data_IF_024262649935
#
_entry.id   IF_024262649935
#
_cell.length_a   1.000
_cell.length_b   1.000
_cell.length_c   1.000
_cell.angle_alpha   90.00
_cell.angle_beta   90.00
_cell.angle_gamma   90.00
#
_symmetry.space_group_name_H-M   'P 1'
#
loop_
_entity.id
_entity.type
_entity.pdbx_description
1 polymer ?
#
# COMPACT_ATOMS: atom_id res chain seq x y z
N UNK A 1 62.45 42.21 -35.11
CA UNK A 1 62.05 41.54 -34.24
C UNK A 1 60.68 40.14 -34.73
N UNK A 2 61.54 39.35 -34.11
CA UNK A 2 60.41 37.93 -34.44
C UNK A 2 59.79 38.06 -32.87
N UNK A 3 58.57 37.96 -33.30
CA UNK A 3 57.75 37.09 -32.03
C UNK A 3 57.48 35.84 -32.43
N UNK A 4 57.85 34.71 -31.66
CA UNK A 4 57.45 33.55 -31.47
C UNK A 4 56.42 33.59 -30.75
N UNK A 5 54.99 32.42 -31.72
CA UNK A 5 54.00 32.17 -30.92
C UNK A 5 53.96 30.16 -30.79
N UNK A 6 54.33 30.02 -29.37
CA UNK A 6 54.18 29.19 -29.09
C UNK A 6 52.73 28.16 -28.58
N UNK A 7 52.59 27.13 -29.67
CA UNK A 7 51.29 26.30 -29.10
C UNK A 7 51.42 25.57 -28.05
N UNK A 8 50.35 25.27 -27.35
CA UNK A 8 50.41 24.14 -26.40
C UNK A 8 49.23 23.35 -27.07
N UNK A 9 50.06 22.28 -27.58
CA UNK A 9 49.37 21.10 -27.47
C UNK A 9 48.35 20.35 -26.24
N UNK A 10 46.91 20.35 -26.01
CA UNK A 10 46.36 19.94 -25.12
C UNK A 10 45.81 18.72 -25.32
N UNK A 11 46.79 17.39 -25.11
CA UNK A 11 46.31 15.90 -24.77
C UNK A 11 45.21 15.60 -23.78
N UNK A 12 43.93 15.73 -24.45
CA UNK A 12 42.60 15.29 -23.96
C UNK A 12 42.86 13.94 -23.58
N UNK A 13 42.91 13.12 -22.30
CA UNK A 13 43.18 12.05 -22.16
C UNK A 13 41.31 11.70 -21.89
N UNK A 14 40.87 10.96 -22.68
CA UNK A 14 39.53 10.40 -22.64
C UNK A 14 39.99 9.04 -21.89
N UNK A 15 39.76 9.10 -20.31
CA UNK A 15 39.52 7.86 -18.82
C UNK A 15 38.39 7.43 -19.68
N UNK A 16 38.13 6.39 -20.04
CA UNK A 16 37.16 5.42 -20.32
C UNK A 16 36.40 4.99 -18.94
N UNK A 17 35.41 5.81 -18.62
CA UNK A 17 34.55 5.11 -17.40
C UNK A 17 34.04 3.96 -18.21
N UNK A 18 34.39 2.49 -17.69
CA UNK A 18 33.85 1.35 -17.66
C UNK A 18 32.34 1.44 -17.17
N UNK A 19 31.10 1.42 -17.06
CA UNK A 19 30.39 1.60 -16.68
C UNK A 19 29.67 -0.25 -16.23
N UNK A 20 30.69 -0.30 -15.06
CA UNK A 20 30.00 -1.38 -14.64
C UNK A 20 28.84 -1.88 -14.37
N UNK A 21 28.38 -2.81 -14.95
CA UNK A 21 26.82 -3.31 -14.57
C UNK A 21 26.97 -2.97 -13.19
N UNK A 22 25.85 -2.19 -12.64
CA UNK A 22 25.30 -2.32 -11.22
C UNK A 22 24.54 -3.61 -10.86
N UNK A 23 24.94 -4.42 -9.75
CA UNK A 23 25.10 -5.73 -9.76
C UNK A 23 23.47 -5.31 -8.91
N UNK A 24 22.61 -5.95 -9.38
CA UNK A 24 20.89 -6.00 -8.66
C UNK A 24 21.30 -5.98 -6.96
N UNK A 25 21.08 -4.84 -6.30
CA UNK A 25 20.71 -5.25 -5.40
C UNK A 25 20.12 -6.33 -4.91
N UNK A 26 21.24 -7.12 -3.97
CA UNK A 26 20.68 -8.34 -3.18
C UNK A 26 19.19 -8.19 -2.58
N UNK A 27 18.36 -8.48 -3.04
CA UNK A 27 16.54 -8.56 -1.93
C UNK A 27 16.40 -9.01 -0.77
N UNK A 28 16.24 -7.84 0.47
CA UNK A 28 16.55 -8.17 1.77
C UNK A 28 15.72 -9.76 2.35
N UNK A 29 16.09 -10.26 3.01
CA UNK A 29 15.73 -11.17 3.64
C UNK A 29 14.98 -10.45 4.95
N UNK A 30 13.61 -11.21 5.17
CA UNK A 30 13.05 -11.12 6.33
C UNK A 30 13.93 -10.64 7.78
N UNK A 31 14.99 -11.53 8.34
CA UNK A 31 16.03 -11.33 8.89
C UNK A 31 16.88 -10.14 9.32
N UNK A 32 17.06 -9.84 7.82
CA UNK A 32 17.80 -8.26 7.74
C UNK A 32 17.03 -7.45 7.92
N UNK A 33 15.75 -6.97 7.40
CA UNK A 33 15.07 -5.65 7.85
C UNK A 33 14.81 -6.27 9.65
N UNK A 34 14.44 -7.16 10.01
CA UNK A 34 13.53 -7.38 11.40
C UNK A 34 14.99 -6.61 12.10
N UNK A 35 16.66 -7.65 12.06
CA UNK A 35 17.32 -6.87 12.89
C UNK A 35 17.25 -7.32 14.44
N UNK A 36 17.01 -7.10 15.78
CA UNK A 36 16.81 -7.62 16.60
C UNK A 36 15.49 -7.25 17.08
N UNK A 37 14.51 -7.26 16.40
CA UNK A 37 12.65 -7.09 16.38
C UNK A 37 12.42 -8.49 17.13
N UNK A 38 11.19 -8.32 18.08
CA UNK A 38 11.31 -9.67 18.66
C UNK A 38 10.22 -9.95 17.31
N UNK A 39 10.11 -10.98 17.24
CA UNK A 39 9.10 -11.90 16.00
C UNK A 39 7.74 -12.34 16.23
N UNK A 40 6.55 -11.59 15.59
CA UNK A 40 5.36 -12.30 15.69
C UNK A 40 5.45 -13.87 15.50
N UNK A 41 4.04 -14.40 17.10
CA UNK A 41 3.92 -15.33 16.94
C UNK A 41 2.55 -16.01 16.06
N UNK A 42 2.57 -17.11 15.12
CA UNK A 42 1.23 -17.39 14.39
C UNK A 42 0.84 -18.17 15.01
N UNK A 43 -0.92 -18.42 14.64
CA UNK A 43 -2.20 -19.15 15.42
C UNK A 43 -2.68 -19.39 14.32
N UNK A 44 -3.57 -19.94 14.32
CA UNK A 44 -4.67 -20.40 14.05
C UNK A 44 -5.74 -19.24 14.73
N UNK A 45 -7.00 -18.86 13.72
CA UNK A 45 -7.77 -17.58 14.03
C UNK A 45 -8.81 -18.02 14.73
N UNK A 46 -8.57 -17.18 16.21
CA UNK A 46 -9.18 -17.70 17.42
C UNK A 46 -10.25 -16.86 17.16
N UNK A 47 -11.82 -17.45 17.12
CA UNK A 47 -13.09 -17.26 16.19
C UNK A 47 -13.78 -16.39 17.33
N UNK A 48 -13.74 -14.96 17.40
CA UNK A 48 -15.24 -14.44 18.51
C UNK A 48 -16.05 -14.34 18.00
N UNK A 49 -16.92 -13.92 18.46
CA UNK A 49 -18.44 -13.28 18.13
C UNK A 49 -18.70 -12.44 17.38
N UNK A 50 -17.26 -11.40 17.64
CA UNK A 50 -17.65 -9.94 16.58
C UNK A 50 -16.98 -10.50 15.25
N UNK A 51 -16.22 -11.28 15.22
CA UNK A 51 -15.32 -12.41 14.20
C UNK A 51 -16.27 -12.77 13.29
N UNK A 52 -16.83 -13.77 13.86
CA UNK A 52 -17.90 -14.51 13.16
C UNK A 52 -18.77 -13.82 12.34
N UNK A 53 -19.19 -12.91 12.20
CA UNK A 53 -20.30 -11.60 12.19
C UNK A 53 -19.47 -10.91 10.57
N UNK A 54 -18.36 -11.14 10.78
CA UNK A 54 -17.54 -10.19 9.47
C UNK A 54 -17.82 -11.41 8.08
N UNK A 55 -18.27 -9.92 7.31
CA UNK A 55 -18.83 -10.49 5.78
C UNK A 55 -17.39 -11.72 5.36
N UNK A 56 -15.94 -11.01 5.78
CA UNK A 56 -14.84 -11.73 5.00
C UNK A 56 -14.90 -13.14 5.54
N UNK A 57 -14.72 -13.36 6.58
CA UNK A 57 -15.16 -14.68 7.47
C UNK A 57 -16.21 -15.47 7.26
N UNK A 58 -17.33 -15.23 7.20
CA UNK A 58 -18.31 -15.97 6.46
C UNK A 58 -18.46 -16.34 5.01
N UNK A 59 -17.59 -15.49 4.81
CA UNK A 59 -17.44 -15.84 2.82
C UNK A 59 -16.22 -16.79 2.57
N UNK A 60 -15.38 -17.20 3.48
CA UNK A 60 -14.23 -18.01 3.30
C UNK A 60 -14.06 -18.69 4.17
N UNK A 61 -14.38 -18.50 5.49
CA UNK A 61 -14.55 -20.34 6.97
C UNK A 61 -13.95 -21.54 6.05
N UNK A 62 -14.92 -21.53 4.95
CA UNK A 62 -14.63 -23.39 4.56
C UNK A 62 -14.01 -22.86 3.26
N UNK A 63 -13.28 -21.80 2.83
CA UNK A 63 -12.41 -21.87 1.49
C UNK A 63 -10.79 -22.48 1.95
N UNK A 64 -10.61 -23.50 1.54
CA UNK A 64 -9.12 -24.04 1.68
C UNK A 64 -7.85 -23.04 0.93
N UNK A 65 -8.49 -21.93 0.00
CA UNK A 65 -7.58 -20.91 -0.75
C UNK A 65 -7.24 -20.33 0.34
N UNK A 66 -7.93 -19.81 1.01
CA UNK A 66 -7.74 -18.41 2.29
C UNK A 66 -7.67 -19.05 3.72
N UNK A 67 -6.25 -19.42 4.18
CA UNK A 67 -5.47 -19.97 5.89
C UNK A 67 -5.96 -18.49 6.33
N UNK A 68 -6.60 -18.47 7.37
CA UNK A 68 -6.98 -17.96 9.00
C UNK A 68 -6.26 -18.27 9.59
N UNK A 69 -5.28 -16.94 9.80
CA UNK A 69 -4.42 -16.74 11.13
C UNK A 69 -4.94 -16.04 11.79
N UNK A 70 -3.95 -15.81 12.84
CA UNK A 70 -3.63 -14.19 13.64
C UNK A 70 -2.04 -14.59 14.13
N UNK A 71 -2.33 -13.26 13.79
CA UNK A 71 -0.09 -12.99 14.18
C UNK A 71 -0.37 -12.31 15.61
N UNK A 72 0.37 -12.38 16.77
CA UNK A 72 1.05 -11.53 17.72
C UNK A 72 1.75 -9.95 17.00
N UNK A 73 1.52 -9.23 17.59
CA UNK A 73 2.27 -8.33 17.53
C UNK A 73 3.17 -7.39 19.13
N UNK A 74 4.66 -7.98 19.01
CA UNK A 74 5.47 -7.06 20.12
C UNK A 74 5.30 -5.69 20.65
N UNK A 75 5.69 -4.77 19.61
CA UNK A 75 5.53 -4.00 19.29
C UNK A 75 4.38 -3.45 19.68
N UNK A 76 3.10 -3.74 19.80
CA UNK A 76 1.71 -3.59 19.90
C UNK A 76 1.10 -3.98 20.91
N UNK A 77 1.94 -4.14 22.08
CA UNK A 77 2.00 -5.24 23.36
C UNK A 77 1.47 -6.64 23.24
N UNK A 78 1.80 -7.36 22.69
CA UNK A 78 1.29 -8.91 22.39
C UNK A 78 0.05 -8.68 21.17
N UNK A 79 -1.06 -7.80 20.67
CA UNK A 79 -1.91 -7.52 20.00
C UNK A 79 -1.94 -8.84 19.19
N UNK A 80 -3.37 -9.35 18.90
CA UNK A 80 -3.48 -10.01 18.28
C UNK A 80 -4.34 -9.65 17.32
N UNK A 81 -3.58 -9.61 15.50
CA UNK A 81 -3.98 -9.80 14.72
C UNK A 81 -4.07 -10.61 13.67
N UNK A 82 -5.82 -10.31 13.21
CA UNK A 82 -6.09 -11.77 12.28
C UNK A 82 -5.73 -11.45 10.56
N UNK A 83 -5.53 -12.29 10.47
CA UNK A 83 -4.56 -12.22 8.66
C UNK A 83 -5.83 -13.31 7.97
N UNK A 84 -6.01 -12.95 7.06
CA UNK A 84 -6.43 -13.87 5.77
C UNK A 84 -4.98 -14.11 4.92
N UNK A 85 -4.51 -15.03 4.69
CA UNK A 85 -3.67 -15.73 3.51
C UNK A 85 -4.05 -16.43 2.77
N UNK A 86 -3.91 -15.84 1.48
CA UNK A 86 -4.68 -16.36 0.15
C UNK A 86 -2.83 -17.34 -0.29
N UNK A 87 -3.14 -18.59 -0.21
CA UNK A 87 -2.24 -19.93 -0.55
C UNK A 87 -1.73 -19.69 -2.24
N UNK A 88 -0.53 -19.92 -2.51
CA UNK A 88 -0.09 -20.01 -3.74
C UNK A 88 -0.27 -21.79 -3.88
N UNK A 89 -0.44 -22.02 -4.90
CA UNK A 89 -0.47 -23.39 -5.17
C UNK A 89 0.52 -24.19 -4.88
N UNK A 90 1.59 -23.73 -5.42
CA UNK A 90 3.11 -24.35 -4.72
C UNK A 90 3.86 -23.73 -4.05
N UNK A 91 4.51 -24.11 -3.31
CA UNK A 91 5.66 -23.44 -2.50
C UNK A 91 6.63 -22.93 -3.13
N UNK A 92 7.74 -21.37 -2.25
CA UNK A 92 8.68 -21.08 -3.03
C UNK A 92 8.19 -20.02 -3.85
N UNK A 93 7.16 -19.01 -3.74
CA UNK A 93 6.28 -18.45 -4.44
C UNK A 93 6.37 -16.97 -3.48
N UNK A 94 6.17 -15.38 -4.59
CA UNK A 94 6.16 -14.47 -4.00
C UNK A 94 5.34 -14.44 -3.35
N UNK A 95 5.30 -13.03 -2.41
CA UNK A 95 4.17 -12.47 -1.07
C UNK A 95 3.85 -11.39 -1.79
N UNK A 96 2.07 -11.11 -1.80
CA UNK A 96 2.01 -9.33 -1.66
C UNK A 96 1.55 -9.04 -0.51
N UNK A 97 1.48 -7.97 0.47
CA UNK A 97 0.79 -7.38 1.17
C UNK A 97 0.02 -6.63 0.79
N UNK A 98 -0.84 -6.95 1.18
CA UNK A 98 -2.44 -6.30 0.27
C UNK A 98 -2.94 -5.38 1.34
N UNK A 99 -3.21 -4.40 1.59
CA UNK A 99 -3.58 -3.43 2.80
C UNK A 99 -4.95 -2.79 2.48
N UNK A 100 -5.80 -2.86 3.34
CA UNK A 100 -7.54 -2.61 3.15
C UNK A 100 -7.18 -0.74 3.27
N UNK A 101 -8.06 -0.39 3.06
CA UNK A 101 -8.69 1.14 2.97
C UNK A 101 -9.33 1.64 4.10
N UNK A 102 -8.96 3.07 4.61
CA UNK A 102 -9.35 3.63 5.73
C UNK A 102 -10.55 2.87 7.10
N UNK A 103 -11.37 1.85 6.34
CA UNK A 103 -12.17 1.82 7.16
C UNK A 103 -12.02 0.04 7.51
N UNK A 104 -11.60 -0.38 6.58
CA UNK A 104 -10.55 -1.81 6.80
C UNK A 104 -11.74 -2.98 6.84
N UNK A 105 -11.50 -4.38 7.50
CA UNK A 105 -12.48 -5.11 7.90
C UNK A 105 -12.75 -4.94 9.03
N UNK A 106 -13.09 -3.73 9.72
CA UNK A 106 -13.61 -3.53 10.85
C UNK A 106 -14.82 -2.69 10.75
N UNK A 107 -14.93 -2.05 9.57
CA UNK A 107 -16.40 -1.79 8.79
C UNK A 107 -16.33 -2.52 7.89
N UNK A 108 -16.04 -3.66 7.52
CA UNK A 108 -16.70 -4.78 6.81
C UNK A 108 -16.42 -3.85 5.13
N UNK A 109 -15.14 -3.39 4.83
CA UNK A 109 -14.86 -2.76 3.77
C UNK A 109 -13.27 -3.47 3.34
N UNK A 110 -13.36 -4.47 2.81
CA UNK A 110 -12.33 -5.56 2.84
C UNK A 110 -11.93 -6.00 1.62
N UNK A 111 -10.69 -6.65 1.28
CA UNK A 111 -10.53 -6.70 -0.22
C UNK A 111 -11.17 -7.67 -0.75
N UNK A 112 -11.29 -8.81 0.83
CA UNK A 112 -12.22 -10.45 0.33
C UNK A 112 -13.72 -10.39 0.04
N UNK A 113 -14.03 -9.04 1.06
CA UNK A 113 -15.74 -8.93 0.97
C UNK A 113 -16.24 -8.46 -0.36
N UNK A 114 -15.60 -7.55 -0.75
CA UNK A 114 -15.97 -6.18 -1.88
C UNK A 114 -15.29 -6.44 -3.21
N UNK A 115 -14.55 -7.62 -3.82
CA UNK A 115 -13.75 -7.87 -4.57
C UNK A 115 -13.49 -9.27 -5.07
N UNK A 116 -12.48 -9.84 -6.45
CA UNK A 116 -12.57 -11.46 -6.20
C UNK A 116 -10.67 -11.50 -6.56
N UNK A 117 -10.10 -10.63 -5.41
CA UNK A 117 -9.26 -10.82 -4.84
C UNK A 117 -8.41 -12.63 -4.93
N UNK A 118 -9.50 -13.25 -4.06
CA UNK A 118 -9.13 -14.73 -3.88
C UNK A 118 -8.50 -15.10 -5.00
N UNK A 119 -10.14 -15.41 -6.11
CA UNK A 119 -10.07 -15.91 -7.11
C UNK A 119 -8.76 -15.53 -8.16
N UNK A 120 -8.83 -14.08 -8.30
CA UNK A 120 -7.32 -13.71 -8.98
C UNK A 120 -5.82 -14.45 -8.69
N UNK A 121 -5.85 -13.99 -7.35
CA UNK A 121 -4.09 -14.10 -6.92
C UNK A 121 -3.97 -15.49 -6.92
N UNK A 122 -5.13 -16.28 -6.23
CA UNK A 122 -5.12 -18.05 -6.34
C UNK A 122 -4.70 -18.02 -7.81
N UNK A 123 -5.16 -17.38 -8.69
CA UNK A 123 -4.44 -18.17 -10.35
C UNK A 123 -3.75 -17.72 -10.64
N UNK A 124 -2.75 -16.76 -10.42
CA UNK A 124 -1.51 -16.27 -10.29
C UNK A 124 -0.02 -17.40 -9.89
N UNK A 125 -0.79 -18.01 -8.94
CA UNK A 125 -0.16 -18.79 -7.85
C UNK A 125 0.74 -17.81 -7.03
N UNK A 126 0.38 -17.09 -6.06
CA UNK A 126 1.69 -16.15 -5.68
C UNK A 126 0.23 -15.80 -3.99
N UNK A 127 1.26 -15.82 -3.17
CA UNK A 127 0.60 -15.42 -1.53
C UNK A 127 0.75 -14.57 -1.39
N UNK A 128 -0.68 -13.80 -0.94
CA UNK A 128 -1.01 -12.69 -0.43
C UNK A 128 -1.58 -12.68 0.91
N UNK A 129 -0.96 -12.03 1.62
CA UNK A 129 -0.97 -11.87 3.32
C UNK A 129 -2.15 -10.56 3.14
N UNK A 130 -3.21 -10.89 4.17
CA UNK A 130 -3.96 -9.42 3.97
C UNK A 130 -4.35 -9.28 5.63
N UNK A 131 -3.87 -8.32 6.31
CA UNK A 131 -4.11 -8.07 8.25
C UNK A 131 -5.49 -7.58 7.60
N UNK A 132 -6.54 -8.13 8.75
CA UNK A 132 -8.21 -8.08 8.88
C UNK A 132 -8.35 -6.95 10.05
N UNK A 133 -7.50 -6.19 10.24
CA UNK A 133 -7.13 -5.15 11.14
C UNK A 133 -6.14 -3.95 10.98
N UNK A 134 -6.37 -2.42 11.36
CA UNK A 134 -5.89 -1.29 11.06
C UNK A 134 -6.49 -0.37 10.38
N UNK A 135 -7.56 -0.24 10.51
CA UNK A 135 -8.65 0.31 10.31
C UNK A 135 -8.36 2.53 11.06
N UNK A 136 -7.76 2.93 9.92
CA UNK A 136 -7.52 4.49 10.35
C UNK A 136 -5.88 4.80 10.49
N UNK A 137 -5.25 3.87 10.53
CA UNK A 137 -3.85 3.82 11.12
C UNK A 137 -3.28 4.13 10.16
N UNK A 138 -3.06 4.14 8.50
CA UNK A 138 -2.32 4.53 7.82
C UNK A 138 -1.00 3.22 7.96
N UNK A 139 -1.24 2.20 8.71
CA UNK A 139 -0.23 0.89 8.81
C UNK A 139 0.86 1.42 9.09
N UNK A 140 1.52 2.97 9.49
CA UNK A 140 2.61 3.49 10.47
C UNK A 140 2.99 3.26 11.98
N UNK A 141 3.94 3.92 12.01
CA UNK A 141 4.25 3.46 13.60
C UNK A 141 3.93 4.94 14.01
N UNK A 142 2.59 5.25 15.17
CA UNK A 142 2.70 6.36 16.00
C UNK A 142 3.24 6.92 16.74
N UNK A 143 3.63 7.59 16.79
CA UNK A 143 3.92 9.06 18.13
C UNK A 143 3.53 8.46 19.75
N UNK A 144 2.32 8.55 19.29
CA UNK A 144 1.34 8.65 20.42
C UNK A 144 0.45 7.87 20.42
N UNK A 145 0.24 7.11 21.39
CA UNK A 145 -1.03 6.06 21.76
C UNK A 145 -2.49 7.03 21.69
N UNK A 146 -3.27 6.59 20.48
CA UNK A 146 -4.45 6.60 20.58
C UNK A 146 -5.80 5.73 21.34
N UNK A 147 -6.65 6.26 22.01
CA UNK A 147 -7.70 5.84 22.70
C UNK A 147 -8.95 5.82 22.12
N UNK A 148 -9.42 5.11 21.15
CA UNK A 148 -10.94 5.34 20.68
C UNK A 148 -11.56 4.04 20.27
N UNK A 149 -12.64 3.96 19.56
CA UNK A 149 -13.32 3.07 19.35
C UNK A 149 -12.44 2.32 18.11
N UNK A 150 -11.84 2.77 17.06
CA UNK A 150 -10.93 1.98 15.88
C UNK A 150 -9.48 1.69 16.30
N UNK A 151 -8.88 2.89 17.39
CA UNK A 151 -7.72 2.92 17.77
C UNK A 151 -7.40 2.80 19.01
N UNK A 152 -6.70 2.00 19.61
CA UNK A 152 -6.15 1.61 20.81
C UNK A 152 -5.13 1.32 21.28
N UNK A 153 -4.27 1.82 21.87
CA UNK A 153 -3.00 1.26 22.54
C UNK A 153 -2.06 1.52 21.57
N UNK A 154 -0.95 1.28 21.12
CA UNK A 154 0.16 1.59 20.44
C UNK A 154 -0.12 1.12 19.12
N UNK A 155 0.16 1.78 18.20
CA UNK A 155 -0.36 1.83 16.84
C UNK A 155 1.52 1.62 16.39
N UNK A 156 1.76 0.17 16.45
CA UNK A 156 3.28 -0.06 15.61
C UNK A 156 3.25 -1.04 14.43
N UNK A 157 2.64 -0.25 13.06
CA UNK A 157 1.87 -1.14 11.91
C UNK A 157 2.78 -1.04 11.02
N UNK A 158 3.94 -0.38 10.68
CA UNK A 158 5.32 -0.60 10.03
C UNK A 158 6.30 -1.70 10.88
N UNK A 159 6.28 -1.35 12.00
CA UNK A 159 7.03 -2.52 12.80
C UNK A 159 6.81 -3.80 12.96
N UNK A 160 5.09 -3.48 12.80
CA UNK A 160 4.29 -5.25 12.25
C UNK A 160 4.63 -5.75 10.93
N UNK A 161 4.75 -4.94 10.02
CA UNK A 161 4.65 -5.73 8.59
C UNK A 161 5.65 -5.44 8.12
N UNK A 162 6.84 -5.14 8.70
CA UNK A 162 8.49 -5.07 7.81
C UNK A 162 9.31 -5.59 8.57
N UNK A 163 8.78 -5.94 10.38
CA UNK A 163 10.15 -6.53 11.20
C UNK A 163 9.24 -7.64 11.90
N UNK A 164 8.56 -7.84 12.58
CA UNK A 164 7.83 -9.06 13.08
C UNK A 164 6.77 -9.75 12.43
N UNK A 165 6.22 -9.23 11.07
CA UNK A 165 5.42 -10.52 10.67
C UNK A 165 6.11 -11.21 9.54
N UNK A 166 7.03 -10.43 8.70
CA UNK A 166 7.31 -10.98 7.63
C UNK A 166 8.50 -12.84 7.66
N UNK A 167 9.35 -12.99 8.50
CA UNK A 167 9.71 -13.61 9.00
C UNK A 167 9.35 -14.98 9.74
N UNK A 168 8.06 -14.88 10.16
CA UNK A 168 7.18 -15.51 10.72
C UNK A 168 5.88 -16.60 9.94
N UNK A 169 5.53 -15.37 9.04
CA UNK A 169 4.52 -15.60 7.86
C UNK A 169 5.43 -15.89 6.39
N UNK A 170 6.39 -15.46 5.74
CA UNK A 170 7.05 -16.30 4.99
C UNK A 170 7.55 -17.60 5.13
N UNK A 171 7.82 -17.84 6.61
CA UNK A 171 8.56 -19.20 6.71
C UNK A 171 7.07 -20.14 6.85
N UNK A 172 6.19 -19.68 7.36
CA UNK A 172 5.16 -20.59 7.37
C UNK A 172 4.43 -20.82 6.05
N UNK A 173 4.32 -19.83 5.19
CA UNK A 173 3.87 -20.23 3.79
C UNK A 173 5.02 -20.81 2.70
N UNK A 174 6.19 -21.05 3.54
CA UNK A 174 7.39 -21.19 2.40
C UNK A 174 7.33 -20.27 1.31
N UNK A 175 7.52 -18.99 1.20
CA UNK A 175 7.55 -18.38 -0.06
C UNK A 175 8.79 -17.90 0.15
N UNK A 176 9.68 -17.53 -1.55
CA UNK A 176 10.74 -17.33 -2.17
C UNK A 176 11.56 -16.13 -1.55
N UNK A 177 10.93 -15.33 -1.17
CA UNK A 177 11.74 -14.26 -0.22
C UNK A 177 11.32 -12.66 -1.42
N UNK A 178 10.45 -12.77 -2.35
CA UNK A 178 10.16 -11.88 -2.91
C UNK A 178 9.01 -11.21 -2.88
N UNK A 179 8.85 -9.99 -2.58
CA UNK A 179 7.71 -9.34 -1.99
C UNK A 179 6.71 -8.24 -3.11
N UNK A 180 5.83 -7.83 -3.24
CA UNK A 180 5.12 -6.66 -2.79
C UNK A 180 4.54 -6.18 -2.24
N UNK A 181 4.02 -4.88 -2.00
CA UNK A 181 2.72 -4.48 -0.83
C UNK A 181 1.86 -3.57 -2.00
N UNK A 182 0.51 -3.54 -1.46
CA UNK A 182 -0.30 -2.96 -2.65
C UNK A 182 -1.45 -2.08 -1.60
N UNK A 183 -1.78 -1.40 -1.35
CA UNK A 183 -3.20 -0.75 -0.86
C UNK A 183 -3.87 0.28 -1.92
N UNK A 184 -5.16 0.65 -1.70
CA UNK A 184 -5.93 1.30 -1.84
C UNK A 184 -6.76 2.67 -1.02
N UNK A 185 -6.33 3.92 -1.28
CA UNK A 185 -7.38 4.92 -0.83
C UNK A 185 -6.17 5.24 0.85
N UNK A 186 -6.18 5.29 1.59
CA UNK A 186 -5.12 5.65 2.58
C UNK A 186 -4.33 4.58 2.74
N UNK A 187 -4.16 3.10 2.37
CA UNK A 187 -3.45 2.41 2.73
C UNK A 187 -2.25 2.10 1.18
N UNK A 188 -3.28 3.06 0.31
CA UNK A 188 -2.05 3.68 -1.18
C UNK A 188 -1.03 4.25 -1.10
N UNK A 189 -0.93 5.44 0.03
CA UNK A 189 -0.14 6.09 0.73
C UNK A 189 0.86 5.06 1.45
N UNK A 190 -0.16 4.05 2.19
CA UNK A 190 0.88 3.60 3.47
C UNK A 190 1.71 2.32 2.20
N UNK A 191 1.48 2.09 1.32
CA UNK A 191 2.15 1.07 0.59
C UNK A 191 3.67 1.88 0.14
N UNK A 192 3.48 3.16 -0.56
CA UNK A 192 4.19 3.80 -0.42
C UNK A 192 5.65 4.28 0.43
N UNK A 193 4.76 4.85 1.83
CA UNK A 193 5.32 4.89 2.56
C UNK A 193 6.27 3.61 3.21
N UNK A 194 5.56 2.55 3.44
CA UNK A 194 6.16 1.62 3.81
C UNK A 194 7.66 0.89 2.86
N UNK A 195 7.58 1.43 1.38
CA UNK A 195 8.69 1.04 0.64
C UNK A 195 10.05 1.65 0.79
N UNK A 196 9.58 3.49 1.15
CA UNK A 196 10.54 4.16 1.28
C UNK A 196 10.94 4.31 2.27
N UNK A 197 11.07 3.69 3.46
CA UNK A 197 11.15 3.37 4.65
C UNK A 197 12.05 2.35 4.56
N UNK A 198 11.46 0.99 4.23
CA UNK A 198 12.50 -0.24 4.14
C UNK A 198 12.74 -0.75 2.46
N UNK A 199 14.06 0.21 2.35
CA UNK A 199 14.47 0.15 0.75
C UNK A 199 15.17 -1.44 0.57
N UNK A 200 14.61 -1.71 -0.86
CA UNK A 200 15.15 -2.72 -0.89
C UNK A 200 14.62 -4.13 -0.33
N UNK A 201 13.49 -3.54 0.60
CA UNK A 201 12.47 -5.20 1.46
C UNK A 201 11.24 -5.61 0.51
N UNK A 202 10.92 -4.12 -0.59
CA UNK A 202 9.54 -5.00 -1.47
C UNK A 202 9.90 -4.54 -2.31
N UNK A 203 9.99 -5.59 -3.79
CA UNK A 203 10.26 -5.14 -4.69
C UNK A 203 9.49 -4.44 -5.83
N UNK A 204 8.10 -4.54 -5.51
CA UNK A 204 6.95 -3.51 -6.08
C UNK A 204 6.14 -2.67 -5.23
N UNK A 205 5.83 -2.03 -5.43
CA UNK A 205 4.44 -1.00 -5.26
C UNK A 205 3.35 -0.83 -5.93
N UNK A 206 2.19 -1.08 -5.48
CA UNK A 206 0.80 -0.88 -6.05
C UNK A 206 0.19 0.28 -4.77
N UNK A 207 -0.43 1.48 -5.68
CA UNK A 207 -0.79 2.63 -4.94
C UNK A 207 -1.94 2.91 -5.54
N UNK A 208 -3.24 2.43 -5.65
CA UNK A 208 -4.51 2.38 -5.94
C UNK A 208 -5.12 3.61 -5.56
N UNK A 209 -5.24 4.47 -5.97
CA UNK A 209 -6.25 5.98 -5.73
C UNK A 209 -5.72 6.36 -4.04
N UNK A 210 -4.56 6.93 -4.00
CA UNK A 210 -3.89 7.24 -2.51
C UNK A 210 -2.97 9.04 -3.03
N UNK A 211 -2.61 9.66 -2.37
CA UNK A 211 -1.95 10.53 -2.08
C UNK A 211 -0.43 10.27 -1.56
N UNK A 212 0.42 10.59 -2.20
CA UNK A 212 1.77 10.51 -2.18
C UNK A 212 2.27 11.63 -1.16
N UNK A 213 1.56 12.50 -0.94
CA UNK A 213 2.10 14.24 0.04
C UNK A 213 1.36 13.83 1.23
N UNK A 214 1.54 13.90 2.34
CA UNK A 214 1.40 13.94 3.14
C UNK A 214 1.49 15.15 4.37
N UNK A 215 2.59 16.15 4.38
CA UNK A 215 3.36 16.90 4.98
C UNK A 215 3.26 18.39 4.04
N UNK A 216 2.11 18.23 3.13
CA UNK A 216 1.42 20.02 2.48
C UNK A 216 0.25 20.01 2.64
N UNK A 217 0.14 21.13 3.56
CA UNK A 217 -1.35 22.11 4.36
C UNK A 217 -2.66 20.88 3.64
N UNK A 218 -2.70 21.25 2.12
CA UNK A 218 -3.94 20.40 1.80
C UNK A 218 -4.01 19.38 1.83
N UNK A 219 -3.10 18.35 1.73
CA UNK A 219 -2.55 16.89 1.59
C UNK A 219 -2.71 16.66 3.15
N UNK A 220 -2.04 17.24 4.32
CA UNK A 220 -2.17 17.01 5.45
C UNK A 220 -3.44 16.87 5.80
N UNK A 221 -4.43 17.41 5.56
CA UNK A 221 -5.89 17.79 6.18
C UNK A 221 -6.83 17.02 5.90
N UNK A 222 -6.23 16.14 4.39
CA UNK A 222 -6.98 15.49 4.13
C UNK A 222 -6.44 13.48 4.71
N UNK A 223 -5.00 14.10 5.38
CA UNK A 223 -5.10 12.87 6.18
C UNK A 223 -5.71 13.13 7.60
N UNK A 224 -5.34 14.61 8.18
CA UNK A 224 -6.13 14.43 9.48
C UNK A 224 -7.74 14.32 8.93
N UNK A 225 -8.54 14.34 8.54
CA UNK A 225 -9.35 14.21 8.45
C UNK A 225 -10.18 12.67 8.14
N UNK A 226 -8.93 11.78 7.37
CA UNK A 226 -9.17 10.53 7.78
C UNK A 226 -9.08 9.89 8.83
N UNK A 227 -8.12 10.08 9.85
CA UNK A 227 -7.48 10.01 11.07
C UNK A 227 -8.34 10.41 12.12
N UNK A 228 -9.31 11.14 11.52
CA UNK A 228 -10.18 11.68 12.98
C UNK A 228 -11.59 11.06 12.19
N UNK A 229 -11.78 10.20 11.89
CA UNK A 229 -12.92 9.53 11.50
C UNK A 229 -12.50 7.95 11.89
N UNK A 230 -11.38 7.57 12.28
CA UNK A 230 -10.65 6.53 13.84
C UNK A 230 -11.19 7.30 14.82
N UNK A 231 -11.23 8.46 15.34
CA UNK A 231 -11.36 9.01 16.71
C UNK A 231 -10.09 9.60 17.10
N UNK A 232 -9.05 9.82 16.82
CA UNK A 232 -7.60 10.22 16.29
C UNK A 232 -7.31 11.36 16.16
N UNK A 233 -6.05 11.75 16.15
CA UNK A 233 -5.49 13.02 15.29
C UNK A 233 -4.45 12.63 14.64
N UNK A 234 -4.52 13.61 13.59
CA UNK A 234 -3.02 13.40 12.43
C UNK A 234 -1.21 13.55 13.34
N UNK A 235 -1.84 14.35 14.05
CA UNK A 235 -0.87 14.86 15.55
C UNK A 235 -0.13 13.83 16.11
N UNK A 236 -1.54 12.81 16.75
CA UNK A 236 -1.08 11.33 17.27
C UNK A 236 -0.29 10.51 16.30
N UNK A 237 -0.64 10.48 15.35
CA UNK A 237 0.04 9.87 14.19
C UNK A 237 1.23 10.12 14.21
N UNK A 238 1.65 11.13 13.31
CA UNK A 238 2.87 11.49 12.90
C UNK A 238 3.65 13.03 13.65
N UNK A 239 3.17 13.32 14.52
CA UNK A 239 3.56 14.16 15.49
C UNK A 239 3.28 15.76 14.96
N UNK A 240 3.04 16.77 15.06
CA UNK A 240 2.78 18.24 14.77
C UNK A 240 3.14 18.51 13.27
N UNK A 241 2.49 19.20 12.54
CA UNK A 241 2.24 19.43 11.26
C UNK A 241 3.66 20.26 10.78
N UNK A 242 4.92 19.54 9.34
CA UNK A 242 5.86 20.14 9.35
C UNK A 242 7.14 19.53 9.99
N UNK A 243 6.76 18.76 11.10
CA UNK A 243 8.00 18.00 12.27
C UNK A 243 8.66 16.91 11.15
N UNK A 244 9.55 16.83 11.94
CA UNK A 244 10.78 15.38 11.46
C UNK A 244 9.76 14.69 10.91
N UNK A 245 9.43 13.53 11.87
CA UNK A 245 7.86 12.81 12.11
C UNK A 245 7.27 12.48 10.68
N UNK A 246 6.49 14.18 10.61
CA UNK A 246 5.16 14.35 9.58
C UNK A 246 5.46 13.91 8.51
N UNK A 247 7.35 14.67 8.36
CA UNK A 247 8.05 14.73 7.15
C UNK A 247 8.35 13.51 6.22
N UNK A 248 9.13 13.22 7.48
CA UNK A 248 9.35 11.36 7.26
C UNK A 248 8.38 10.58 6.70
N UNK A 249 7.03 10.83 7.09
CA UNK A 249 6.22 10.10 6.24
C UNK A 249 5.33 10.87 5.28
N UNK A 250 6.15 11.28 4.13
CA UNK A 250 5.43 12.10 3.27
C UNK A 250 6.55 11.16 1.80
N UNK A 251 6.05 10.40 1.51
CA UNK A 251 6.12 10.14 -0.18
C UNK A 251 7.06 10.90 -1.13
N UNK A 252 6.27 11.97 -1.51
CA UNK A 252 6.60 13.32 -2.69
C UNK A 252 7.47 13.76 -1.99
N UNK A 253 7.86 14.01 -0.57
CA UNK A 253 9.66 14.80 -0.28
C UNK A 253 10.57 13.65 -0.02
N UNK A 254 9.79 11.81 0.33
CA UNK A 254 11.58 11.14 0.25
C UNK A 254 11.32 9.95 -1.13
N UNK A 255 10.47 10.85 -1.96
CA UNK A 255 10.47 10.04 -3.64
C UNK A 255 11.92 8.89 -3.69
N UNK A 256 12.90 9.68 -3.44
CA UNK A 256 14.32 8.99 -3.66
C UNK A 256 14.47 7.77 -3.38
N UNK A 257 13.64 7.24 -2.01
CA UNK A 257 13.50 6.38 -1.77
C UNK A 257 12.99 5.05 -2.21
N UNK A 258 12.39 5.63 -3.33
CA UNK A 258 11.90 4.71 -3.96
C UNK A 258 12.97 3.91 -4.86
N UNK A 259 13.95 4.58 -5.50
CA UNK A 259 14.38 4.11 -6.70
C UNK A 259 14.79 2.47 -6.52
N UNK A 260 14.16 1.91 -7.80
CA UNK A 260 15.10 0.59 -7.66
C UNK A 260 13.56 -0.40 -7.38
N UNK A 261 12.43 0.00 -7.13
CA UNK A 261 11.34 -0.32 -6.74
C UNK A 261 10.73 -0.47 -7.88
N UNK A 262 10.03 -1.62 -8.55
CA UNK A 262 8.56 -1.05 -9.33
C UNK A 262 7.18 -0.72 -8.52
N UNK A 263 7.17 0.53 -9.80
CA UNK A 263 6.20 1.17 -9.29
C UNK A 263 4.64 1.12 -9.90
N UNK A 264 3.71 0.99 -9.35
CA UNK A 264 2.08 0.95 -10.13
C UNK A 264 1.58 2.23 -9.48
N UNK A 265 1.27 2.75 -10.06
CA UNK A 265 0.29 4.26 -9.34
C UNK A 265 -0.81 4.33 -9.86
N UNK A 266 -2.13 4.71 -9.69
CA UNK A 266 -3.64 4.76 -10.25
C UNK A 266 -4.49 6.35 -9.31
N UNK A 267 -5.30 6.54 -10.41
CA UNK A 267 -6.07 7.29 -9.98
C UNK A 267 -7.48 7.42 -10.73
N UNK A 268 -8.47 7.73 -10.62
CA UNK A 268 -9.87 8.22 -11.63
C UNK A 268 -9.20 9.98 -11.65
N UNK A 269 -10.25 10.32 -12.31
CA UNK A 269 -10.34 11.84 -12.41
C UNK A 269 -11.19 12.66 -11.25
N UNK A 270 -12.39 11.61 -10.97
CA UNK A 270 -12.92 12.48 -9.33
C UNK A 270 -14.55 12.76 -10.53
N UNK A 271 -14.52 12.52 -11.64
CA UNK A 271 -15.97 12.52 -12.39
C UNK A 271 -16.20 11.27 -12.57
N UNK A 272 -17.68 10.64 -11.87
CA UNK A 272 -18.35 9.91 -12.33
C UNK A 272 -18.43 9.13 -13.28
N UNK A 273 -17.83 8.06 -13.13
CA UNK A 273 -17.94 6.69 -14.73
C UNK A 273 -19.16 5.97 -14.75
N UNK A 274 -19.33 4.91 -15.45
CA UNK A 274 -20.56 4.22 -15.87
C UNK A 274 -20.71 3.59 -13.76
N UNK A 275 -19.73 2.97 -13.50
CA UNK A 275 -19.62 2.19 -13.02
C UNK A 275 -20.20 3.11 -10.97
N UNK A 276 -20.46 4.68 -11.37
CA UNK A 276 -21.00 5.57 -10.47
C UNK A 276 -22.34 5.77 -10.13
N UNK A 277 -23.02 5.36 -11.24
CA UNK A 277 -24.11 5.59 -11.65
C UNK A 277 -25.68 4.49 -11.01
N UNK A 278 -26.61 4.93 -10.87
CA UNK A 278 -27.49 4.67 -10.50
C UNK A 278 -28.26 3.19 -11.11
N UNK A 279 -27.77 3.19 -12.51
CA UNK A 279 -28.32 2.08 -13.05
C UNK A 279 -27.54 1.07 -12.77
N UNK A 280 -26.15 1.46 -13.23
CA UNK A 280 -25.23 0.09 -12.98
C UNK A 280 -25.38 -0.33 -11.26
N UNK A 281 -25.71 0.44 -10.14
CA UNK A 281 -26.19 0.02 -9.36
C UNK A 281 -27.40 -1.13 -8.55
N UNK A 282 -28.38 -0.52 -9.74
CA UNK A 282 -29.43 -1.24 -9.75
C UNK A 282 -29.37 -2.52 -10.45
N UNK A 283 -28.43 -2.44 -11.82
CA UNK A 283 -27.48 -3.97 -12.38
C UNK A 283 -27.37 -4.70 -11.30
N UNK A 284 -26.19 -4.42 -10.51
CA UNK A 284 -25.90 -5.09 -9.37
C UNK A 284 -26.45 -5.91 -8.51
N UNK A 285 -27.81 -5.74 -8.15
CA UNK A 285 -28.82 -6.12 -7.61
C UNK A 285 -29.47 -5.04 -6.32
N UNK A 286 -28.82 -3.92 -6.20
CA UNK A 286 -29.00 -2.59 -5.21
C UNK A 286 -30.81 -2.81 -5.66
N UNK A 287 -30.96 -2.65 -4.23
CA UNK A 287 -32.97 -1.80 -4.68
C UNK A 287 -32.72 -0.31 -4.65
N UNK A 288 -33.59 0.49 -5.14
CA UNK A 288 -33.74 1.66 -6.32
C UNK A 288 -33.07 2.78 -5.19
N UNK A 289 -33.70 2.53 -3.67
CA UNK A 289 -33.17 3.11 -2.83
C UNK A 289 -31.95 3.71 -2.66
N UNK A 290 -31.54 2.56 -2.33
CA UNK A 290 -29.99 2.46 -1.70
C UNK A 290 -28.81 2.17 -3.38
N UNK A 291 -29.71 2.00 -4.08
CA UNK A 291 -28.61 2.52 -5.35
C UNK A 291 -28.94 4.11 -5.51
N UNK A 292 -29.71 5.17 -5.37
CA UNK A 292 -30.08 6.31 -5.40
C UNK A 292 -28.66 7.15 -4.62
N UNK A 293 -29.01 6.87 -3.27
CA UNK A 293 -28.39 7.16 -2.60
C UNK A 293 -26.51 6.78 -2.29
N UNK A 294 -26.52 5.58 -2.68
CA UNK A 294 -24.79 5.39 -2.79
C UNK A 294 -24.23 6.39 -4.10
N UNK A 295 -25.37 5.89 -5.31
CA UNK A 295 -24.62 6.82 -6.60
C UNK A 295 -24.51 8.15 -6.43
N UNK A 296 -25.08 9.09 -5.28
CA UNK A 296 -25.19 10.54 -4.86
C UNK A 296 -24.00 10.50 -3.90
N UNK A 297 -23.80 9.54 -3.02
CA UNK A 297 -22.84 9.82 -2.25
C UNK A 297 -21.32 9.19 -3.49
N UNK A 298 -21.43 8.56 -4.12
CA UNK A 298 -20.04 8.02 -4.49
C UNK A 298 -19.86 9.15 -5.99
N UNK A 299 -20.60 10.05 -5.97
CA UNK A 299 -20.52 10.99 -7.01
C UNK A 299 -19.96 12.49 -6.71
N UNK A 300 -20.37 12.79 -5.23
CA UNK A 300 -20.36 13.84 -4.40
C UNK A 300 -19.13 13.76 -3.37
N UNK A 301 -18.87 12.78 -2.22
CA UNK A 301 -17.77 12.50 -1.54
C UNK A 301 -16.87 12.02 -2.06
N UNK A 302 -17.24 10.80 -3.01
CA UNK A 302 -16.19 9.83 -3.87
C UNK A 302 -15.70 11.02 -4.67
N UNK A 303 -16.26 11.81 -5.85
CA UNK A 303 -15.69 12.60 -6.54
C UNK A 303 -14.89 13.54 -6.03
N UNK A 304 -15.25 13.91 -5.24
CA UNK A 304 -14.07 14.77 -4.41
C UNK A 304 -12.90 14.50 -3.85
N UNK A 305 -12.92 13.40 -3.04
CA UNK A 305 -11.68 12.70 -2.78
C UNK A 305 -10.94 12.01 -3.76
N UNK A 306 -11.55 11.81 -4.61
CA UNK A 306 -10.79 10.89 -6.17
C UNK A 306 -10.47 12.42 -6.62
N UNK A 307 -10.95 13.57 -7.09
CA UNK A 307 -10.47 14.56 -7.56
C UNK A 307 -9.04 15.13 -6.64
N UNK A 308 -9.33 15.23 -5.40
CA UNK A 308 -7.95 15.72 -4.71
C UNK A 308 -7.01 14.53 -4.48
N UNK A 309 -7.30 13.68 -5.01
CA UNK A 309 -6.49 12.19 -5.48
C UNK A 309 -5.50 12.37 -6.16
N UNK A 310 -6.37 12.62 -7.60
CA UNK A 310 -5.89 12.54 -8.93
C UNK A 310 -5.29 14.14 -8.78
N UNK A 311 -5.40 15.06 -8.66
CA UNK A 311 -4.41 16.28 -8.41
C UNK A 311 -2.86 15.31 -7.69
N UNK A 312 -3.44 14.74 -6.42
CA UNK A 312 -1.78 14.63 -5.32
C UNK A 312 -0.76 13.49 -6.11
N UNK A 313 -1.43 12.58 -6.89
CA UNK A 313 -0.67 11.71 -8.40
C UNK A 313 0.09 12.36 -8.91
N UNK A 314 -0.68 13.12 -9.78
CA UNK A 314 -0.28 13.69 -11.25
C UNK A 314 0.74 14.63 -10.87
N UNK A 315 1.02 15.28 -9.89
CA UNK A 315 2.35 15.82 -8.91
C UNK A 315 3.19 15.45 -8.41
N UNK A 316 2.92 13.96 -7.97
CA UNK A 316 4.02 12.94 -7.90
C UNK A 316 4.49 12.49 -8.94
N UNK A 317 3.60 12.16 -9.83
CA UNK A 317 4.23 11.36 -11.41
C UNK A 317 5.40 12.63 -11.60
N UNK A 318 4.74 13.79 -11.58
CA UNK A 318 5.88 15.13 -12.17
C UNK A 318 6.83 15.05 -11.31
N UNK A 319 6.64 15.14 -10.26
CA UNK A 319 8.43 14.42 -9.01
C UNK A 319 9.34 13.29 -9.49
N UNK A 320 8.45 11.92 -9.97
CA UNK A 320 9.29 10.52 -9.99
C UNK A 320 9.72 11.03 -11.26
N UNK A 321 8.91 11.58 -12.87
CA UNK A 321 9.49 12.05 -13.83
C UNK A 321 10.83 13.20 -13.57
N UNK A 322 10.71 14.01 -13.31
CA UNK A 322 12.06 14.42 -12.93
C UNK A 322 13.17 14.39 -12.11
N UNK A 323 12.84 13.04 -11.75
CA UNK A 323 14.28 12.39 -10.72
C UNK A 323 14.59 11.64 -11.30
N UNK A 324 14.14 10.89 -12.48
CA UNK A 324 14.14 9.73 -13.82
C UNK A 324 13.83 8.35 -12.71
N UNK A 325 12.99 8.75 -12.12
CA UNK A 325 12.36 7.27 -10.97
C UNK A 325 11.20 6.58 -12.14
N UNK A 326 11.06 5.30 -12.49
CA UNK A 326 10.05 5.06 -13.97
C UNK A 326 9.31 4.54 -13.22
N UNK A 327 7.76 4.50 -12.85
CA UNK A 327 6.43 3.88 -12.97
C UNK A 327 5.55 4.04 -13.52
N UNK A 328 4.86 2.41 -13.33
CA UNK A 328 3.66 2.39 -14.74
C UNK A 328 2.71 3.21 -13.82
N UNK A 329 1.71 3.99 -14.91
CA UNK A 329 0.29 4.94 -14.35
C UNK A 329 -0.78 4.72 -15.08
N UNK A 330 -1.79 4.10 -13.95
CA UNK A 330 -2.81 4.12 -15.09
C UNK A 330 -4.27 5.27 -14.50
N UNK A 331 -4.00 6.68 -15.16
CA UNK A 331 -5.23 7.50 -14.91
C UNK A 331 -6.45 7.77 -15.51
N UNK A 332 -7.77 7.89 -15.21
CA UNK A 332 -8.82 7.36 -15.93
C UNK A 332 -9.39 8.47 -16.32
N UNK A 333 -9.79 8.87 -16.82
CA UNK A 333 -10.75 10.07 -17.27
C UNK A 333 -11.88 9.95 -16.48
N UNK A 334 -12.41 9.12 -15.70
CA UNK A 334 -13.60 9.26 -15.16
C UNK A 334 -13.36 7.92 -13.74
N UNK A 335 -14.18 7.60 -12.75
CA UNK A 335 -13.91 7.33 -11.69
C UNK A 335 -13.82 8.28 -10.53
N UNK A 336 -15.23 8.08 -9.15
CA UNK A 336 -14.90 8.01 -8.19
C UNK A 336 -14.24 7.32 -7.24
N UNK A 337 -14.00 7.76 -5.70
CA UNK A 337 -12.90 6.70 -5.28
C UNK A 337 -13.70 6.15 -4.26
N UNK A 338 -14.01 4.50 -5.46
CA UNK A 338 -15.27 3.63 -5.02
C UNK A 338 -14.34 1.96 -5.84
N UNK A 339 -14.61 1.04 -5.19
CA UNK A 339 -14.36 -0.20 -5.16
C UNK A 339 -13.98 -0.58 -6.61
N UNK A 340 -15.24 -0.30 -7.95
CA UNK A 340 -14.74 -0.72 -9.25
C UNK A 340 -13.41 -0.80 -9.96
N UNK A 341 -13.09 0.71 -9.50
CA UNK A 341 -11.28 1.07 -9.94
C UNK A 341 -10.42 0.28 -9.38
N UNK A 342 -10.54 0.09 -7.87
CA UNK A 342 -9.48 -0.94 -6.92
C UNK A 342 -9.24 -2.02 -7.31
N UNK A 343 -10.97 -2.61 -7.76
CA UNK A 343 -10.69 -3.98 -8.54
C UNK A 343 -10.17 -4.01 -9.49
N UNK A 344 -10.59 -3.08 -10.47
CA UNK A 344 -9.30 -2.77 -12.01
C UNK A 344 -8.12 -2.67 -11.63
N UNK A 345 -7.41 -2.09 -10.83
CA UNK A 345 -6.07 -1.44 -10.44
C UNK A 345 -5.30 -2.94 -9.82
N UNK A 346 -5.91 -3.78 -8.86
CA UNK A 346 -5.35 -5.21 -8.87
C UNK A 346 -5.41 -5.82 -9.56
N UNK A 347 -6.12 -5.66 -10.73
CA UNK A 347 -5.64 -6.64 -12.00
C UNK A 347 -4.60 -6.04 -12.81
N UNK A 348 -4.77 -5.01 -13.14
CA UNK A 348 -4.32 -3.87 -13.87
C UNK A 348 -2.75 -4.22 -13.35
N UNK A 349 -2.15 -3.73 -11.90
CA UNK A 349 -0.81 -3.70 -11.07
C UNK A 349 -0.04 -5.28 -11.38
N UNK A 350 -1.17 -6.04 -11.60
CA UNK A 350 0.09 -7.58 -11.83
C UNK A 350 1.17 -7.33 -12.70
N UNK A 351 1.03 -7.57 -14.18
CA UNK A 351 2.30 -6.83 -14.79
C UNK A 351 3.40 -6.56 -14.58
N UNK A 352 3.06 -5.63 -12.94
CA UNK A 352 4.36 -4.56 -12.62
C UNK A 352 5.37 -5.35 -11.44
N UNK A 353 4.04 -6.43 -10.76
CA UNK A 353 4.51 -7.31 -9.83
C UNK A 353 5.08 -8.37 -10.15
N UNK A 354 4.71 -9.00 -11.33
CA UNK A 354 5.07 -10.11 -12.18
C UNK A 354 6.96 -9.57 -12.60
N UNK A 355 6.73 -8.46 -13.37
CA UNK A 355 8.16 -8.29 -13.78
C UNK A 355 9.09 -8.75 -12.57
N UNK A 356 9.04 -7.51 -11.21
CA UNK A 356 9.31 -7.56 -10.20
C UNK A 356 9.79 -8.52 -9.66
N UNK A 357 9.10 -9.83 -9.59
CA UNK A 357 9.06 -11.19 -9.34
C UNK A 357 10.36 -12.19 -9.98
N UNK A 358 10.19 -11.79 -10.99
CA UNK A 358 11.04 -12.30 -12.19
C UNK A 358 12.32 -11.58 -12.81
N UNK A 359 12.49 -10.49 -11.78
CA UNK A 359 14.19 -9.72 -11.83
C UNK A 359 15.40 -11.24 -10.73
#
# INVERSE_FOLDING_TARGET
MKRLSSILAATAVCAGLACTPMAGAAQLTPQQVAGNAAQSTLAPLEVTPELEQQTWYQKYKDDSRVEKLQATSPAMNGRKIPLAVIRAKDENRPTIYLLNGAGGAEQDMDWLKLSDAVDFYHSKNVNVVIPQAGAFSYYTDWVSEPNSQYLKGPQKWETFLTKELPGAIEGHIKADNHRAIAGMSMSATSSLLLAEHNQGFYDAVGSYAGCAATAYPVEHKAVELTVNRGGATAEQMWGPFGSPTNRYNDAMMNHEKLRGTELYISSGSGLAGKEDTFSYNVAKGYNPATAALGSARLQVEGGAIEAGVNYCTHNFKAKLDQAGIPATYNFRNTGTHSWPHWIADLKDSWPVFERAFNK
#
